data_IF_775016482553
#
_entry.id   IF_775016482553
#
_cell.length_a   1.000
_cell.length_b   1.000
_cell.length_c   1.000
_cell.angle_alpha   90.00
_cell.angle_beta   90.00
_cell.angle_gamma   90.00
#
_symmetry.space_group_name_H-M   'P 1'
#
loop_
_entity.id
_entity.type
_entity.pdbx_description
1 polymer ?
#
# COMPACT_ATOMS: atom_id res chain seq x y z
N UNK A 1 12.48 -4.19 2.32
CA UNK A 1 11.08 -3.89 3.38
C UNK A 1 9.76 -4.71 2.82
N UNK A 2 9.45 -5.58 4.16
CA UNK A 2 7.87 -6.17 3.20
C UNK A 2 7.00 -5.34 3.88
N UNK A 3 5.68 -5.83 2.06
CA UNK A 3 4.54 -4.75 2.17
C UNK A 3 4.66 -3.25 1.73
N UNK A 4 6.07 -2.46 1.20
CA UNK A 4 6.45 -1.27 0.54
C UNK A 4 4.88 -0.97 -0.60
N UNK A 5 4.28 -0.02 -0.81
CA UNK A 5 3.74 0.16 -2.12
C UNK A 5 3.92 1.47 -2.52
N UNK A 6 4.32 0.95 -4.12
CA UNK A 6 4.30 2.41 -4.58
C UNK A 6 3.64 3.12 -4.34
N UNK A 7 4.02 5.16 -4.48
CA UNK A 7 3.22 6.24 -4.43
C UNK A 7 2.43 6.53 -5.62
N UNK A 8 3.01 5.95 -6.50
CA UNK A 8 1.84 5.97 -7.95
C UNK A 8 1.03 5.65 -7.52
N UNK A 9 -0.42 6.12 -7.96
CA UNK A 9 -1.99 5.87 -8.21
C UNK A 9 -2.66 6.67 -6.59
N UNK A 10 -2.28 7.29 -6.04
CA UNK A 10 -2.60 7.83 -5.09
C UNK A 10 -2.10 9.72 -5.20
N UNK A 11 -3.18 10.36 -4.52
CA UNK A 11 -2.77 11.81 -4.88
C UNK A 11 -2.56 12.11 -3.36
N UNK A 12 -1.71 12.83 -2.75
CA UNK A 12 -0.79 13.65 -1.74
C UNK A 12 0.46 14.41 -2.16
N UNK A 13 0.28 15.00 -1.73
CA UNK A 13 1.25 16.19 -1.08
C UNK A 13 2.66 15.92 -0.78
N UNK A 14 2.82 15.06 0.56
CA UNK A 14 3.81 14.81 1.25
C UNK A 14 3.07 14.01 2.06
N UNK A 15 3.98 12.76 2.39
CA UNK A 15 3.87 11.59 3.89
C UNK A 15 5.13 11.63 4.72
N UNK A 16 4.91 11.18 5.34
CA UNK A 16 5.71 11.15 6.24
C UNK A 16 5.93 9.26 6.58
N UNK A 17 5.41 8.75 5.76
CA UNK A 17 5.06 7.55 5.13
C UNK A 17 5.96 6.71 4.11
N UNK A 18 6.20 8.61 3.39
CA UNK A 18 7.06 7.75 1.89
C UNK A 18 8.32 7.85 2.03
N UNK A 19 9.06 7.27 1.79
CA UNK A 19 10.57 6.90 1.44
C UNK A 19 11.29 6.27 0.20
N UNK A 20 12.08 7.25 -0.62
CA UNK A 20 12.18 6.47 -1.38
C UNK A 20 11.34 6.25 -2.55
N UNK A 21 10.05 6.79 -2.87
CA UNK A 21 8.77 6.99 -3.90
C UNK A 21 7.96 6.05 -3.47
N UNK A 22 8.10 5.49 -1.98
CA UNK A 22 7.33 4.19 -1.40
C UNK A 22 7.09 4.17 -0.34
N UNK A 23 5.63 4.18 0.06
CA UNK A 23 5.23 3.79 1.48
C UNK A 23 5.46 2.94 1.97
N UNK A 24 6.01 3.00 3.51
CA UNK A 24 6.05 2.23 4.36
C UNK A 24 5.15 0.61 4.72
N UNK A 25 3.71 1.09 4.15
CA UNK A 25 3.17 -0.01 4.14
C UNK A 25 1.88 0.45 3.10
N UNK A 26 0.78 -0.25 3.33
CA UNK A 26 -0.73 -0.15 2.25
C UNK A 26 -1.18 1.09 3.02
N UNK A 27 -1.49 2.38 2.21
CA UNK A 27 -2.01 3.44 2.22
C UNK A 27 -3.58 2.67 1.96
N UNK A 28 -4.78 3.82 2.94
CA UNK A 28 -6.03 3.43 2.74
C UNK A 28 -6.55 4.72 2.89
N UNK A 29 -7.58 5.14 1.75
CA UNK A 29 -8.45 6.28 2.25
C UNK A 29 -9.73 5.91 2.31
N UNK A 30 -10.50 5.96 3.01
CA UNK A 30 -11.99 5.87 3.21
C UNK A 30 -12.50 6.71 2.88
N UNK A 31 -12.31 8.13 2.54
CA UNK A 31 -13.12 9.30 2.63
C UNK A 31 -13.08 9.29 0.65
N UNK A 32 -11.72 9.10 -0.02
CA UNK A 32 -12.20 10.08 -0.88
C UNK A 32 -11.82 7.98 -2.02
N UNK A 33 -11.62 7.24 -1.58
CA UNK A 33 -10.92 5.77 -2.36
C UNK A 33 -11.59 4.61 -1.52
N UNK A 34 -13.01 4.66 -1.34
CA UNK A 34 -13.38 3.67 -0.47
C UNK A 34 -13.76 2.52 -1.00
N UNK A 35 -14.20 2.74 -2.57
CA UNK A 35 -14.45 1.09 -3.48
C UNK A 35 -13.05 0.69 -3.90
N UNK A 36 -12.07 1.29 -3.57
CA UNK A 36 -10.52 0.99 -3.83
C UNK A 36 -10.30 -0.02 -3.10
N UNK A 37 -10.84 0.26 -1.52
CA UNK A 37 -9.59 -0.56 -0.11
C UNK A 37 -9.94 -2.52 -0.31
N UNK A 38 -11.26 -2.49 -0.91
CA UNK A 38 -10.94 -4.37 -0.54
C UNK A 38 -9.90 -4.49 -2.02
N UNK A 39 -10.02 -4.02 -2.84
CA UNK A 39 -8.62 -4.93 -3.91
C UNK A 39 -7.64 -4.34 -3.73
N UNK A 40 -7.36 -2.94 -2.99
CA UNK A 40 -5.99 -3.04 -2.34
C UNK A 40 -5.43 -4.02 -1.52
N UNK A 41 -6.36 -4.11 -0.29
CA UNK A 41 -6.24 -5.29 0.51
C UNK A 41 -6.18 -6.34 0.28
N UNK A 42 -6.59 -6.49 -0.92
CA UNK A 42 -6.64 -8.31 -1.08
C UNK A 42 -4.80 -8.51 -1.84
N UNK A 43 -4.32 -7.52 -2.45
CA UNK A 43 -3.20 -7.61 -3.43
C UNK A 43 -1.99 -7.51 -2.60
N UNK A 44 -2.30 -6.43 -1.49
CA UNK A 44 -1.20 -6.44 -0.76
C UNK A 44 -0.96 -7.27 0.46
N UNK A 45 -1.96 -8.26 0.62
CA UNK A 45 -2.22 -9.28 1.58
C UNK A 45 -1.11 -10.53 0.49
N UNK A 46 -1.97 -10.36 -0.28
CA UNK A 46 -1.03 -11.70 -1.21
C UNK A 46 0.56 -11.24 -2.08
N UNK A 47 0.95 -9.75 -1.76
CA UNK A 47 2.41 -9.72 -1.91
C UNK A 47 2.89 -9.67 -0.88
N UNK A 48 2.56 -8.80 0.90
CA UNK A 48 2.88 -9.61 1.64
C UNK A 48 3.15 -11.63 2.36
N UNK A 49 2.56 -12.10 2.00
CA UNK A 49 2.79 -13.75 1.43
C UNK A 49 3.70 -14.37 1.04
N UNK A 50 4.11 -13.56 -0.26
CA UNK A 50 4.90 -14.05 -1.33
C UNK A 50 6.20 -13.61 -0.77
N UNK A 51 6.50 -11.85 -0.24
CA UNK A 51 7.77 -11.30 0.62
C UNK A 51 8.01 -11.70 1.79
N UNK A 52 7.28 -12.41 2.70
CA UNK A 52 7.20 -13.11 4.39
C UNK A 52 7.30 -14.68 4.20
N UNK A 53 7.60 -15.15 2.96
CA UNK A 53 7.75 -16.60 2.32
C UNK A 53 6.99 -17.61 3.11
N UNK A 54 5.59 -16.95 2.99
CA UNK A 54 4.37 -17.49 3.82
C UNK A 54 3.97 -18.78 3.08
N UNK A 55 4.30 -20.06 3.41
CA UNK A 55 4.27 -21.58 2.38
C UNK A 55 2.35 -21.82 2.77
#
# INVERSE_FOLDING_TARGET
MVGAVPVDGYQHTESKAERDGMFMGLPLDQDNEDDLTEGRVKAWCDQIKMEAGWK
#
